data_IF_151972112673
#
_entry.id   IF_151972112673
#
_cell.length_a   1.000
_cell.length_b   1.000
_cell.length_c   1.000
_cell.angle_alpha   90.00
_cell.angle_beta   90.00
_cell.angle_gamma   90.00
#
_symmetry.space_group_name_H-M   'P 1'
#
loop_
_entity.id
_entity.type
_entity.pdbx_description
1 polymer ?
#
# COMPACT_ATOMS: atom_id res chain seq x y z
N UNK A 1 -37.20 -32.77 17.87
CA UNK A 1 -35.41 -33.13 17.02
C UNK A 1 -35.48 -31.84 16.01
N UNK A 2 -35.57 -30.58 16.12
CA UNK A 2 -35.21 -29.44 15.54
C UNK A 2 -34.24 -28.49 15.95
N UNK A 3 -33.79 -28.39 17.25
CA UNK A 3 -32.75 -27.71 17.90
C UNK A 3 -31.77 -28.02 17.31
N UNK A 4 -31.09 -29.18 17.03
CA UNK A 4 -29.76 -28.76 16.59
C UNK A 4 -29.15 -29.15 14.85
N UNK A 5 -30.46 -29.05 14.09
CA UNK A 5 -30.70 -28.69 13.00
C UNK A 5 -30.06 -27.29 12.47
N UNK A 6 -30.44 -25.98 13.72
CA UNK A 6 -30.90 -25.08 13.66
C UNK A 6 -29.62 -24.33 13.66
N UNK A 7 -28.95 -25.29 14.52
CA UNK A 7 -27.43 -25.04 14.88
C UNK A 7 -26.47 -25.45 14.32
N UNK A 8 -26.38 -26.51 13.50
CA UNK A 8 -25.84 -26.86 12.38
C UNK A 8 -26.06 -25.51 11.10
N UNK A 9 -27.10 -25.31 11.10
CA UNK A 9 -27.42 -24.05 10.12
C UNK A 9 -26.65 -22.76 10.07
N UNK A 10 -26.67 -22.38 11.74
CA UNK A 10 -26.10 -20.88 11.95
C UNK A 10 -24.71 -21.09 12.13
N UNK A 11 -24.41 -22.81 12.41
CA UNK A 11 -22.77 -23.01 12.63
C UNK A 11 -22.04 -22.65 11.01
N UNK A 12 -22.96 -23.00 9.78
CA UNK A 12 -22.41 -22.76 8.31
C UNK A 12 -22.44 -21.87 7.85
N UNK A 13 -23.72 -21.07 8.23
CA UNK A 13 -23.72 -19.22 7.81
C UNK A 13 -22.25 -18.52 8.44
N UNK A 14 -21.94 -18.79 9.69
CA UNK A 14 -20.97 -18.43 10.34
C UNK A 14 -19.63 -18.40 9.71
N UNK A 15 -19.54 -19.85 9.86
CA UNK A 15 -18.30 -20.73 8.82
C UNK A 15 -18.15 -20.07 7.63
N UNK A 16 -19.12 -19.44 6.55
CA UNK A 16 -19.10 -19.32 5.02
C UNK A 16 -18.52 -17.90 5.08
N UNK A 17 -18.96 -16.72 6.39
CA UNK A 17 -18.72 -15.55 6.43
C UNK A 17 -17.73 -15.09 6.96
N UNK A 18 -16.49 -15.86 7.27
CA UNK A 18 -14.98 -15.63 7.59
C UNK A 18 -14.07 -15.73 6.47
N UNK A 19 -14.56 -15.94 5.04
CA UNK A 19 -14.37 -16.11 4.07
C UNK A 19 -14.02 -15.10 3.41
N UNK A 20 -14.22 -13.60 3.04
CA UNK A 20 -14.93 -12.54 2.11
C UNK A 20 -13.77 -11.27 2.37
N UNK A 21 -12.86 -11.44 3.12
CA UNK A 21 -11.74 -10.63 3.58
C UNK A 21 -10.54 -10.19 3.58
N UNK A 22 -9.75 -10.38 2.36
CA UNK A 22 -8.39 -10.93 1.43
C UNK A 22 -8.20 -10.00 0.25
N UNK A 23 -8.99 -9.12 -0.50
CA UNK A 23 -9.09 -8.52 -1.59
C UNK A 23 -7.98 -7.17 -1.25
N UNK A 24 -6.81 -7.11 -1.05
CA UNK A 24 -6.08 -5.64 -1.01
C UNK A 24 -5.66 -5.39 -2.58
N UNK A 25 -6.35 -4.45 -2.63
CA UNK A 25 -6.03 -3.96 -3.85
C UNK A 25 -4.62 -3.61 -3.99
N UNK A 26 -3.71 -3.88 -4.96
CA UNK A 26 -2.39 -3.25 -5.06
C UNK A 26 -2.91 -2.65 -6.02
N UNK A 27 -1.80 -0.74 -5.78
CA UNK A 27 -2.15 0.02 -6.87
C UNK A 27 -0.81 -0.23 -7.94
N UNK A 28 -0.88 0.13 -9.04
CA UNK A 28 0.55 0.17 -9.99
C UNK A 28 0.20 1.47 -10.46
N UNK A 29 2.05 1.75 -9.96
CA UNK A 29 2.78 3.18 -10.33
C UNK A 29 2.56 3.24 -11.73
N UNK A 30 1.91 3.90 -12.05
CA UNK A 30 1.51 3.97 -13.48
C UNK A 30 2.73 4.92 -14.21
N UNK A 31 2.80 6.65 -13.71
CA UNK A 31 3.76 7.15 -14.03
C UNK A 31 4.02 8.22 -13.22
N UNK A 32 5.47 8.59 -12.91
CA UNK A 32 6.14 9.27 -11.39
C UNK A 32 6.27 10.65 -12.32
N UNK A 33 5.74 11.82 -11.96
CA UNK A 33 5.75 13.37 -12.12
C UNK A 33 6.57 13.51 -11.06
N UNK A 34 7.75 14.30 -11.71
CA UNK A 34 8.42 15.68 -10.37
C UNK A 34 8.23 16.93 -10.83
N UNK A 35 8.04 17.58 -10.09
CA UNK A 35 7.30 18.91 -10.48
C UNK A 35 8.55 20.05 -8.88
N UNK A 36 8.45 21.19 -9.72
CA UNK A 36 9.13 21.93 -9.01
C UNK A 36 10.64 21.82 -8.20
N UNK A 37 11.16 21.36 -9.59
CA UNK A 37 12.85 21.21 -9.23
C UNK A 37 13.58 22.07 -10.23
N UNK A 38 13.97 23.03 -9.40
CA UNK A 38 14.60 24.56 -9.71
C UNK A 38 16.24 24.18 -10.01
N UNK A 39 16.97 23.20 -8.90
CA UNK A 39 18.76 23.20 -8.57
C UNK A 39 19.17 22.18 -8.74
N UNK A 40 17.87 20.94 -9.04
CA UNK A 40 18.27 19.45 -9.02
C UNK A 40 17.48 18.75 -9.73
N UNK A 41 18.08 17.69 -11.09
CA UNK A 41 17.46 17.32 -12.13
C UNK A 41 16.62 16.24 -12.01
N UNK A 42 15.91 16.42 -12.69
CA UNK A 42 15.12 15.09 -12.28
C UNK A 42 15.57 13.68 -12.02
N UNK A 43 16.04 13.71 -13.05
CA UNK A 43 16.79 11.95 -12.63
C UNK A 43 17.78 11.18 -11.53
N UNK A 44 18.18 12.80 -10.95
CA UNK A 44 18.70 12.39 -9.48
C UNK A 44 17.78 12.55 -8.53
N UNK A 45 16.58 13.38 -8.53
CA UNK A 45 15.63 12.46 -7.65
C UNK A 45 14.93 11.28 -7.71
N UNK A 46 14.74 11.27 -9.13
CA UNK A 46 13.91 9.83 -9.62
C UNK A 46 15.16 8.71 -9.23
N UNK A 47 16.01 8.94 -9.51
CA UNK A 47 17.34 7.39 -8.88
C UNK A 47 16.93 7.46 -7.13
N UNK A 48 16.48 8.29 -6.63
CA UNK A 48 16.68 8.23 -4.69
C UNK A 48 15.65 7.81 -4.20
N UNK A 49 14.56 7.77 -5.46
CA UNK A 49 12.83 7.47 -5.03
C UNK A 49 13.03 5.94 -4.65
N UNK A 50 12.63 5.18 -3.59
CA UNK A 50 12.28 3.71 -3.44
C UNK A 50 11.80 2.92 -4.41
N UNK A 51 10.57 3.55 -5.27
CA UNK A 51 9.66 3.04 -5.98
C UNK A 51 10.02 3.52 -7.54
N UNK A 52 9.90 2.62 -8.51
CA UNK A 52 9.44 2.91 -9.28
C UNK A 52 8.01 2.67 -10.54
N UNK A 53 8.04 3.40 -11.52
CA UNK A 53 6.50 3.15 -12.43
C UNK A 53 6.58 1.55 -13.05
N UNK A 54 5.54 1.08 -12.82
CA UNK A 54 5.23 -0.38 -13.26
C UNK A 54 5.35 -1.52 -11.76
N UNK A 55 5.82 -0.78 -10.75
CA UNK A 55 5.63 -0.91 -9.46
C UNK A 55 4.29 -0.92 -8.75
N UNK A 56 3.79 -2.34 -8.25
CA UNK A 56 3.40 -2.44 -7.22
C UNK A 56 3.18 -2.02 -6.18
N UNK A 57 2.19 -1.10 -5.51
CA UNK A 57 2.10 -0.74 -4.31
C UNK A 57 0.62 -0.53 -3.43
N UNK A 58 0.58 -1.14 -2.13
CA UNK A 58 -0.41 -1.59 -1.58
C UNK A 58 -0.57 -0.41 -0.93
N UNK A 59 -1.74 0.13 -0.80
CA UNK A 59 -2.44 0.85 -0.27
C UNK A 59 -2.16 1.55 1.53
N UNK A 60 -1.56 0.04 2.52
CA UNK A 60 -1.40 -0.02 3.48
C UNK A 60 0.16 0.56 3.88
N UNK A 61 0.58 0.62 3.20
CA UNK A 61 2.85 1.14 3.29
C UNK A 61 2.64 2.30 2.59
N UNK A 62 2.05 2.95 2.13
CA UNK A 62 2.40 4.26 0.99
C UNK A 62 2.40 5.50 2.02
N UNK A 63 1.81 5.51 3.23
CA UNK A 63 1.70 6.65 4.45
C UNK A 63 3.10 6.16 5.08
N UNK A 64 3.85 5.23 5.23
CA UNK A 64 5.00 5.14 6.24
C UNK A 64 6.10 5.13 5.84
N UNK A 65 6.33 4.93 3.98
CA UNK A 65 7.62 4.93 3.16
C UNK A 65 8.00 6.33 2.99
N UNK A 66 6.81 7.33 2.70
CA UNK A 66 7.44 8.81 2.40
C UNK A 66 8.08 9.65 3.42
N UNK A 67 7.91 9.27 4.85
CA UNK A 67 8.27 9.60 6.36
C UNK A 67 9.53 9.41 6.17
N UNK A 68 10.07 8.11 5.42
CA UNK A 68 11.72 8.24 6.03
C UNK A 68 12.49 8.75 4.65
N UNK A 69 12.35 8.95 3.72
CA UNK A 69 12.92 9.51 2.29
C UNK A 69 12.93 11.62 2.61
N UNK A 70 11.77 11.79 3.31
CA UNK A 70 11.87 13.33 4.05
C UNK A 70 13.13 13.80 4.77
N UNK A 71 13.44 12.72 5.81
CA UNK A 71 14.22 12.67 6.81
C UNK A 71 15.94 12.69 6.08
N UNK A 72 16.08 12.06 4.89
CA UNK A 72 17.20 12.08 4.52
C UNK A 72 17.50 13.28 3.45
N UNK A 73 16.52 13.78 2.85
CA UNK A 73 16.58 14.97 2.34
C UNK A 73 16.57 16.58 3.12
N UNK A 74 16.92 16.11 3.97
CA UNK A 74 16.46 17.50 5.19
C UNK A 74 18.10 17.46 6.12
N UNK A 75 19.08 17.31 5.60
CA UNK A 75 20.47 17.31 6.22
C UNK A 75 21.49 17.90 5.24
N UNK A 76 21.49 19.72 5.03
CA UNK A 76 22.19 20.80 4.87
C UNK A 76 23.99 20.17 5.84
N UNK A 77 24.50 19.44 5.66
CA UNK A 77 25.90 19.86 6.16
C UNK A 77 25.88 18.01 7.37
N UNK A 78 26.64 17.41 6.84
CA UNK A 78 27.80 16.99 7.45
C UNK A 78 29.07 16.58 6.69
#
# INVERSE_FOLDING_TARGET
MRKPMLALILLLVVFASSVTLFAQEGLIIREIVVVGNTRTSEQVIRGQLPFKEGMMVFKNGLSGDLRHSTSSLMNPCA
#
